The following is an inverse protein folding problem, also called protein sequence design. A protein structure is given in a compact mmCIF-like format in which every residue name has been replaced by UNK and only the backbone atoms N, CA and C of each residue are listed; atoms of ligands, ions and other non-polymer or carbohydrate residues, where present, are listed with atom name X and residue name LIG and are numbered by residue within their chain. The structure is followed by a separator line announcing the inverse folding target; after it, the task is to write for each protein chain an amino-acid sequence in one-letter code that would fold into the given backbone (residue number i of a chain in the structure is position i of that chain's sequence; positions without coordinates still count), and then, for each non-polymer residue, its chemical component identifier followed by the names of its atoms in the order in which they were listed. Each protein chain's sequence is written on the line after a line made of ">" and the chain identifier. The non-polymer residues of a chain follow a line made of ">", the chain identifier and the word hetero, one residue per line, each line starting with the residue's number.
data_IF_986060063303
#
_entry.id   IF_986060063303
#
_cell.length_a   1.000
_cell.length_b   1.000
_cell.length_c   1.000
_cell.angle_alpha   90.00
_cell.angle_beta   90.00
_cell.angle_gamma   90.00
#
_symmetry.space_group_name_H-M   'P 1'
#
loop_
_entity.id
_entity.type
_entity.pdbx_description
1 polymer ?
#
# COMPACT_ATOMS: atom_id res chain seq x y z
N UNK A 1 7.76 -9.55 -34.60
CA UNK A 1 6.50 -9.09 -34.10
C UNK A 1 6.91 -7.88 -34.00
N UNK A 2 6.34 -6.40 -33.16
CA UNK A 2 6.49 -5.39 -32.80
C UNK A 2 7.70 -5.40 -31.64
N UNK A 3 7.59 -5.84 -30.83
CA UNK A 3 8.62 -6.28 -30.02
C UNK A 3 10.04 -6.86 -30.04
N UNK A 4 10.16 -7.55 -31.27
CA UNK A 4 11.48 -8.32 -31.57
C UNK A 4 11.79 -7.32 -32.34
N UNK A 5 11.40 -6.64 -33.21
CA UNK A 5 12.00 -5.32 -33.56
C UNK A 5 12.78 -4.36 -32.94
N UNK A 6 11.82 -4.00 -32.17
CA UNK A 6 12.49 -3.39 -30.60
C UNK A 6 13.83 -3.52 -30.07
N UNK A 7 13.66 -4.74 -29.53
CA UNK A 7 14.84 -5.19 -29.36
C UNK A 7 16.25 -5.51 -30.37
N UNK A 8 15.98 -6.09 -31.42
CA UNK A 8 17.43 -5.74 -32.37
C UNK A 8 17.34 -4.57 -32.32
N UNK A 9 16.87 -3.10 -32.45
CA UNK A 9 17.42 -1.97 -32.53
C UNK A 9 18.33 -1.61 -31.62
N UNK A 10 17.44 -1.81 -29.82
CA UNK A 10 18.22 -1.63 -28.98
C UNK A 10 19.17 -2.44 -28.61
N UNK A 11 19.59 -3.52 -28.99
CA UNK A 11 20.36 -4.32 -29.06
C UNK A 11 21.80 -3.07 -29.37
N UNK A 12 21.09 -3.40 -31.24
CA UNK A 12 22.25 -2.65 -31.90
C UNK A 12 22.57 -1.91 -31.52
N UNK A 13 21.54 -0.52 -30.58
CA UNK A 13 22.12 0.93 -30.28
C UNK A 13 22.99 0.86 -29.10
N UNK A 14 22.74 -0.21 -28.12
CA UNK A 14 24.03 -0.64 -26.82
C UNK A 14 25.02 -1.25 -27.07
N UNK A 15 25.20 -1.92 -28.29
CA UNK A 15 26.55 -2.32 -29.09
C UNK A 15 27.28 -1.11 -29.46
N UNK A 16 26.45 0.20 -30.40
CA UNK A 16 26.58 1.37 -30.46
C UNK A 16 27.60 2.04 -29.26
N UNK A 17 26.95 2.06 -28.56
CA UNK A 17 27.30 3.07 -27.33
C UNK A 17 26.74 2.41 -26.34
N UNK A 18 27.53 1.13 -25.90
CA UNK A 18 26.87 0.29 -24.63
C UNK A 18 27.16 1.64 -23.12
N UNK A 19 27.85 2.48 -23.15
CA UNK A 19 27.88 3.71 -21.84
C UNK A 19 26.27 4.54 -21.46
N UNK A 20 25.76 4.28 -23.14
CA UNK A 20 24.58 5.50 -23.01
C UNK A 20 23.45 4.62 -22.02
N UNK A 21 23.46 5.34 -21.25
CA UNK A 21 22.17 5.18 -19.90
C UNK A 21 20.57 4.29 -20.50
N UNK A 22 20.41 5.71 -21.03
CA UNK A 22 18.76 5.36 -22.13
C UNK A 22 18.76 4.17 -22.85
N UNK A 23 19.69 3.59 -23.82
CA UNK A 23 19.58 2.68 -24.62
C UNK A 23 19.46 1.35 -23.91
N UNK A 24 20.51 1.05 -22.51
CA UNK A 24 20.47 -0.10 -21.90
C UNK A 24 19.15 0.07 -20.66
N UNK A 25 18.56 1.19 -20.36
CA UNK A 25 17.41 1.49 -19.08
C UNK A 25 16.45 0.98 -20.35
N UNK A 26 15.92 1.53 -21.69
CA UNK A 26 15.22 1.08 -22.57
C UNK A 26 15.08 -0.45 -22.86
N UNK A 27 16.22 -1.18 -22.74
CA UNK A 27 16.25 -2.36 -24.00
C UNK A 27 16.04 -3.16 -21.84
N UNK A 28 16.40 -2.85 -20.60
CA UNK A 28 16.06 -3.47 -19.84
C UNK A 28 14.53 -3.42 -19.64
N UNK A 29 13.57 -2.35 -19.91
CA UNK A 29 12.49 -2.06 -19.48
C UNK A 29 11.98 -3.24 -20.70
N UNK A 30 12.42 -3.77 -21.90
CA UNK A 30 11.44 -4.25 -22.58
C UNK A 30 11.68 -5.50 -22.24
N UNK A 31 12.76 -6.35 -22.06
CA UNK A 31 13.17 -7.53 -21.30
C UNK A 31 12.01 -7.84 -20.00
N UNK A 32 11.94 -6.53 -19.51
CA UNK A 32 10.85 -6.83 -18.53
C UNK A 32 9.17 -6.95 -18.93
N UNK A 33 8.91 -5.68 -19.72
CA UNK A 33 7.95 -6.50 -20.45
C UNK A 33 7.57 -7.61 -21.23
N UNK A 34 8.74 -8.17 -21.78
CA UNK A 34 8.59 -9.05 -22.64
C UNK A 34 9.11 -10.66 -21.61
N UNK A 35 8.45 -10.52 -20.86
CA UNK A 35 8.69 -11.82 -19.62
C UNK A 35 9.70 -12.64 -19.63
N UNK A 36 11.24 -11.51 -19.95
CA UNK A 36 12.65 -11.88 -19.92
C UNK A 36 13.58 -11.46 -18.86
N UNK A 37 12.90 -11.20 -17.57
CA UNK A 37 13.39 -10.64 -16.16
C UNK A 37 14.79 -10.51 -16.36
N UNK A 38 15.44 -11.71 -16.32
CA UNK A 38 17.25 -12.13 -16.16
C UNK A 38 17.73 -11.17 -17.10
N UNK A 39 17.51 -11.01 -18.31
CA UNK A 39 18.07 -10.55 -18.80
C UNK A 39 18.22 -8.26 -18.62
N UNK A 40 16.93 -8.38 -17.91
CA UNK A 40 16.28 -7.36 -17.58
C UNK A 40 17.28 -6.82 -16.22
N UNK A 41 17.35 -7.82 -15.15
CA UNK A 41 17.89 -7.48 -14.00
C UNK A 41 19.72 -7.45 -14.13
N UNK A 42 20.48 -8.07 -14.82
CA UNK A 42 21.67 -7.77 -15.25
C UNK A 42 22.34 -6.52 -15.97
N UNK A 43 21.19 -5.95 -16.46
CA UNK A 43 21.38 -4.87 -17.48
C UNK A 43 21.21 -3.84 -15.92
N UNK A 44 20.29 -4.04 -15.04
CA UNK A 44 19.75 -2.87 -14.63
C UNK A 44 21.06 -3.01 -13.09
N UNK A 45 21.33 -4.34 -12.87
CA UNK A 45 22.93 -4.29 -12.02
C UNK A 45 23.73 -4.13 -12.64
N UNK A 46 24.08 -3.75 -14.16
CA UNK A 46 25.28 -3.27 -14.84
C UNK A 46 25.02 -1.39 -14.70
N UNK A 47 23.35 -1.31 -15.03
CA UNK A 47 23.19 0.41 -14.79
C UNK A 47 23.60 0.78 -13.43
N UNK A 48 23.24 0.00 -12.43
CA UNK A 48 23.75 0.46 -10.53
C UNK A 48 25.08 0.68 -10.82
N UNK A 49 25.79 -0.36 -10.86
CA UNK A 49 27.38 0.09 -10.89
C UNK A 49 27.68 1.48 -11.48
N UNK A 50 27.39 1.96 -12.74
CA UNK A 50 27.65 3.14 -13.29
C UNK A 50 26.94 4.39 -12.85
N UNK A 51 25.79 3.99 -12.05
CA UNK A 51 24.76 5.00 -11.69
C UNK A 51 24.43 4.72 -10.37
N UNK A 52 25.06 5.00 -9.22
CA UNK A 52 24.56 3.96 -8.27
C UNK A 52 23.76 5.24 -6.89
N UNK A 53 23.24 6.63 -7.58
CA UNK A 53 22.53 7.66 -6.97
C UNK A 53 21.57 7.43 -8.06
N UNK A 54 21.10 6.70 -8.99
CA UNK A 54 19.53 6.29 -9.83
C UNK A 54 18.32 5.46 -9.12
N UNK A 55 18.02 6.12 -7.96
CA UNK A 55 16.97 5.48 -6.95
C UNK A 55 15.68 4.63 -8.06
N UNK A 56 15.66 5.06 -9.14
CA UNK A 56 14.39 4.30 -9.88
C UNK A 56 15.08 2.72 -10.58
N UNK A 57 15.86 2.60 -10.98
CA UNK A 57 16.75 1.75 -10.66
C UNK A 57 16.77 0.57 -9.79
N UNK A 58 17.04 0.92 -8.19
CA UNK A 58 16.75 0.05 -7.41
C UNK A 58 15.40 -0.48 -7.40
N UNK A 59 14.50 0.78 -7.70
CA UNK A 59 13.00 -0.15 -7.42
C UNK A 59 12.70 -0.68 -8.56
N UNK A 60 13.01 -0.57 -9.55
CA UNK A 60 13.26 -2.04 -10.96
C UNK A 60 13.58 -3.19 -10.70
N UNK A 61 14.73 -3.55 -9.94
CA UNK A 61 15.04 -4.77 -9.53
C UNK A 61 14.34 -5.06 -8.22
N UNK A 62 13.88 -4.04 -7.40
CA UNK A 62 13.44 -4.36 -6.19
C UNK A 62 12.39 -5.42 -6.98
N UNK A 63 11.13 -4.54 -8.01
CA UNK A 63 9.86 -5.15 -8.62
C UNK A 63 10.14 -6.27 -9.08
N UNK A 64 11.38 -6.43 -9.89
CA UNK A 64 11.83 -7.47 -10.48
C UNK A 64 11.94 -8.87 -9.54
N UNK A 65 12.74 -8.54 -8.56
CA UNK A 65 12.89 -9.43 -7.21
C UNK A 65 11.43 -10.33 -6.74
N UNK A 66 11.24 -9.27 -6.63
CA UNK A 66 9.73 -9.53 -5.98
C UNK A 66 8.61 -10.28 -6.88
N UNK A 67 8.56 -9.84 -8.69
CA UNK A 67 8.37 -10.59 -9.63
C UNK A 67 8.32 -12.58 -9.60
N UNK A 68 9.63 -12.48 -9.09
CA UNK A 68 10.28 -13.55 -8.74
C UNK A 68 10.21 -14.80 -7.47
N UNK A 69 9.19 -13.94 -6.96
CA UNK A 69 9.76 -14.22 -5.45
C UNK A 69 10.82 -14.52 -5.03
N UNK A 70 11.91 -13.88 -5.70
CA UNK A 70 13.17 -14.26 -5.01
C UNK A 70 13.12 -12.67 -3.82
N UNK A 71 12.55 -12.83 -3.19
CA UNK A 71 12.51 -11.81 -1.86
C UNK A 71 13.69 -11.47 -0.88
N UNK A 72 14.37 -12.51 -0.87
CA UNK A 72 16.11 -12.23 -0.56
C UNK A 72 16.81 -11.35 -0.97
N UNK A 73 16.59 -10.89 -2.55
CA UNK A 73 17.33 -10.32 -3.32
C UNK A 73 17.06 -8.80 -2.75
N UNK A 74 15.03 -9.13 -2.90
CA UNK A 74 14.45 -7.95 -3.13
C UNK A 74 15.07 -7.00 -2.09
N UNK A 75 14.94 -7.89 -0.44
CA UNK A 75 15.20 -6.88 0.93
C UNK A 75 16.79 -7.09 1.17
N UNK A 76 17.63 -7.29 0.10
CA UNK A 76 18.97 -6.47 0.12
C UNK A 76 19.15 -5.61 -0.64
N UNK A 77 18.32 -5.54 -1.92
CA UNK A 77 18.30 -4.55 -2.64
C UNK A 77 17.57 -3.02 -1.89
N UNK A 78 16.96 -2.70 -0.76
CA UNK A 78 16.28 -2.74 0.16
C UNK A 78 16.46 -1.76 0.91
N UNK A 79 18.29 -2.89 1.63
CA UNK A 79 19.28 -2.22 2.44
C UNK A 79 20.04 -1.63 1.69
N UNK A 80 20.42 -1.62 0.18
CA UNK A 80 21.36 -1.18 -0.29
C UNK A 80 20.39 0.13 -0.39
N UNK A 81 18.91 0.96 -0.80
CA UNK A 81 18.26 1.74 -0.80
C UNK A 81 18.32 2.62 0.30
N UNK A 82 18.25 1.90 1.54
CA UNK A 82 18.39 2.81 2.62
C UNK A 82 19.90 3.37 2.99
N UNK A 83 20.94 2.57 2.85
CA UNK A 83 21.91 2.87 2.93
C UNK A 83 22.34 4.35 1.93
N UNK A 84 22.31 4.10 0.58
CA UNK A 84 22.52 5.42 -0.14
C UNK A 84 21.44 6.78 0.14
N UNK A 85 20.22 6.41 0.43
CA UNK A 85 18.98 7.33 0.36
C UNK A 85 18.61 7.85 1.90
N UNK A 86 18.77 6.90 2.65
CA UNK A 86 17.98 6.44 3.93
C UNK A 86 16.76 5.82 3.95
N UNK A 87 16.37 5.78 5.16
CA UNK A 87 14.94 5.07 5.30
C UNK A 87 13.82 5.80 4.97
N UNK A 88 13.01 5.10 4.40
CA UNK A 88 11.59 5.82 3.75
C UNK A 88 10.54 4.73 4.16
N UNK A 89 9.13 5.24 3.63
CA UNK A 89 7.79 4.76 4.01
C UNK A 89 7.52 3.81 3.05
N UNK A 90 8.11 3.86 2.34
CA UNK A 90 7.87 2.91 0.57
C UNK A 90 8.82 2.01 1.13
N UNK A 91 10.43 2.21 1.51
CA UNK A 91 11.04 0.90 2.13
C UNK A 91 10.58 0.36 2.65
N UNK A 92 10.40 0.99 3.79
CA UNK A 92 9.47 -0.03 4.96
C UNK A 92 8.24 -1.03 4.97
N UNK A 93 7.48 -0.48 3.98
CA UNK A 93 6.21 -1.30 3.26
C UNK A 93 6.64 -2.39 2.59
N UNK A 94 7.33 -2.00 1.40
CA UNK A 94 8.33 -3.17 1.05
C UNK A 94 8.55 -4.63 1.64
N UNK A 95 9.59 -3.64 2.12
CA UNK A 95 10.16 -5.17 3.56
C UNK A 95 9.03 -5.94 4.06
N UNK A 96 8.23 -4.91 5.20
CA UNK A 96 6.80 -6.05 5.59
C UNK A 96 6.51 -6.61 4.90
N UNK A 97 6.01 -6.58 3.33
CA UNK A 97 5.21 -7.18 2.54
C UNK A 97 6.36 -7.86 1.98
N UNK A 98 7.50 -8.58 1.94
CA UNK A 98 8.16 -9.34 1.53
C UNK A 98 8.40 -9.97 2.67
N UNK A 99 8.94 -9.80 3.78
CA UNK A 99 8.97 -10.78 5.02
C UNK A 99 7.85 -11.55 5.24
N UNK A 100 6.54 -11.02 4.60
CA UNK A 100 5.26 -11.36 5.10
C UNK A 100 5.10 -12.48 4.14
N UNK A 101 5.44 -12.17 2.73
CA UNK A 101 5.53 -13.13 1.48
C UNK A 101 6.14 -14.46 1.92
N UNK A 102 7.64 -14.33 2.80
CA UNK A 102 8.45 -15.54 2.88
C UNK A 102 7.70 -16.02 4.39
N UNK A 103 6.52 -15.82 4.88
CA UNK A 103 6.03 -16.31 6.02
C UNK A 103 6.68 -15.86 7.32
N UNK A 104 7.86 -14.87 7.55
CA UNK A 104 8.28 -14.51 8.41
C UNK A 104 8.10 -13.42 9.34
N UNK A 105 6.48 -13.50 9.59
CA UNK A 105 5.01 -12.53 9.92
C UNK A 105 5.62 -11.53 11.20
N UNK A 106 6.63 -12.49 12.27
CA UNK A 106 6.92 -11.27 13.27
C UNK A 106 7.96 -10.57 13.11
N UNK A 107 9.01 -10.71 12.30
CA UNK A 107 10.16 -9.79 11.42
C UNK A 107 9.53 -8.85 10.76
N UNK A 108 8.28 -9.00 9.86
CA UNK A 108 7.84 -8.09 9.35
C UNK A 108 6.94 -7.00 9.94
N UNK A 109 6.54 -7.37 11.21
CA UNK A 109 5.76 -7.01 12.08
C UNK A 109 7.01 -5.77 12.96
N UNK A 110 8.30 -6.36 13.39
CA UNK A 110 9.24 -5.98 14.08
C UNK A 110 9.71 -4.32 13.07
N UNK A 111 9.72 -5.31 11.69
CA UNK A 111 10.48 -4.25 11.14
C UNK A 111 9.57 -2.72 10.98
N UNK A 112 8.18 -2.63 10.70
CA UNK A 112 7.30 -1.64 10.73
C UNK A 112 7.38 -0.94 12.33
N UNK A 113 7.74 -2.10 13.29
CA UNK A 113 7.88 -0.69 14.86
C UNK A 113 8.85 -0.27 14.76
N UNK A 114 10.13 -0.86 14.12
CA UNK A 114 11.26 -0.26 14.24
C UNK A 114 11.30 1.35 13.34
N UNK A 115 10.21 0.64 12.01
CA UNK A 115 10.38 2.05 11.53
C UNK A 115 9.35 3.47 11.84
N UNK A 116 8.84 2.97 12.82
CA UNK A 116 7.19 3.70 13.63
C UNK A 116 8.12 4.51 14.42
N UNK A 117 9.16 3.95 15.26
CA UNK A 117 9.76 4.75 16.31
C UNK A 117 10.66 6.03 16.10
N UNK A 118 10.92 5.95 14.65
CA UNK A 118 11.77 6.45 14.33
C UNK A 118 11.22 8.16 13.20
N UNK A 119 10.00 7.70 12.53
CA UNK A 119 9.31 7.72 11.49
C UNK A 119 8.21 7.65 11.91
N UNK A 120 6.81 8.31 12.39
CA UNK A 120 5.54 7.84 12.59
C UNK A 120 4.99 8.16 11.10
N UNK A 121 4.50 7.02 11.01
CA UNK A 121 3.32 7.44 9.46
C UNK A 121 1.93 6.76 9.80
N UNK A 122 0.77 7.88 9.58
CA UNK A 122 -0.68 7.40 9.61
C UNK A 122 -0.74 5.61 8.49
N UNK A 123 0.02 5.26 7.43
CA UNK A 123 0.18 4.24 6.55
C UNK A 123 0.72 3.19 7.41
N UNK A 124 1.93 3.49 8.26
CA UNK A 124 2.35 2.20 8.90
C UNK A 124 2.06 2.40 10.34
N UNK A 125 1.26 2.87 11.20
CA UNK A 125 0.51 2.62 12.01
C UNK A 125 -0.69 1.94 11.80
N UNK A 126 -1.34 1.96 10.82
CA UNK A 126 -2.60 1.29 9.92
C UNK A 126 -2.07 -0.05 9.80
N UNK A 127 -0.88 -0.17 9.16
CA UNK A 127 -0.68 -1.45 8.91
C UNK A 127 -0.37 -1.92 10.16
N UNK A 128 -0.06 -1.89 11.29
CA UNK A 128 0.35 -2.31 12.16
C UNK A 128 -1.09 -2.54 13.22
N UNK A 129 -1.76 -1.79 12.96
CA UNK A 129 -3.03 -1.65 13.35
C UNK A 129 -3.64 -2.80 13.11
N UNK A 130 -3.94 -3.30 11.33
CA UNK A 130 -4.29 -4.43 10.91
C UNK A 130 -3.48 -5.68 11.03
N UNK A 131 -2.44 -5.91 11.75
CA UNK A 131 -1.57 -6.80 11.60
C UNK A 131 -2.18 -7.28 13.42
N UNK A 132 -2.45 -6.19 14.34
CA UNK A 132 -2.76 -6.62 15.43
C UNK A 132 -4.12 -7.10 15.44
N UNK A 133 -5.25 -6.79 14.39
CA UNK A 133 -6.47 -7.35 14.12
C UNK A 133 -6.23 -9.09 13.82
N UNK A 134 -5.30 -9.32 12.55
CA UNK A 134 -5.34 -10.31 12.59
C UNK A 134 -4.42 -11.56 13.68
N UNK A 135 -4.34 -10.69 14.49
CA UNK A 135 -3.79 -11.31 15.85
C UNK A 135 -4.41 -11.22 17.20
N UNK A 136 -5.89 -11.22 16.99
CA UNK A 136 -7.04 -10.61 18.17
C UNK A 136 -6.69 -9.58 18.85
N UNK A 137 -6.14 -8.90 18.63
CA UNK A 137 -5.56 -7.97 19.74
C UNK A 137 -6.62 -6.28 19.54
N UNK A 138 -7.74 -6.74 19.85
CA UNK A 138 -8.55 -5.43 19.25
C UNK A 138 -8.21 -4.08 19.85
N UNK A 139 -7.47 -3.99 21.22
CA UNK A 139 -7.48 -3.01 21.85
C UNK A 139 -5.88 -2.39 21.27
N UNK A 140 -4.91 -2.72 20.87
CA UNK A 140 -3.91 -2.81 20.20
C UNK A 140 -3.96 -2.22 19.15
N UNK A 141 -4.62 -2.67 18.34
CA UNK A 141 -4.81 -2.17 17.15
C UNK A 141 -5.61 -0.87 16.86
N UNK A 142 -6.66 -0.52 17.84
CA UNK A 142 -7.84 1.13 18.30
C UNK A 142 -6.37 1.78 18.96
N UNK A 143 -5.10 1.36 19.49
CA UNK A 143 -4.45 2.72 19.82
C UNK A 143 -3.70 2.71 18.59
N UNK A 144 -3.28 2.14 18.23
CA UNK A 144 -2.73 2.61 16.52
C UNK A 144 -3.55 3.28 15.63
N UNK A 145 -4.84 2.56 15.18
CA UNK A 145 -5.31 3.36 14.76
C UNK A 145 -5.78 5.31 15.64
N UNK A 146 -5.53 5.29 16.47
CA UNK A 146 -6.17 6.52 17.01
C UNK A 146 -4.88 7.22 16.85
N UNK A 147 -3.56 5.98 17.07
CA UNK A 147 -1.97 7.34 16.82
C UNK A 147 -2.35 8.07 15.09
N UNK A 148 -2.44 7.22 14.25
CA UNK A 148 -2.31 7.23 12.92
C UNK A 148 -3.82 8.42 12.94
N UNK A 149 -4.48 8.55 13.62
CA UNK A 149 -5.52 9.30 12.90
C UNK A 149 -5.33 10.69 14.04
N UNK A 150 -4.41 10.42 15.04
CA UNK A 150 -3.78 11.96 15.56
C UNK A 150 -2.85 13.07 14.58
N UNK A 151 -1.94 11.84 14.19
CA UNK A 151 -1.29 12.84 12.73
C UNK A 151 -1.82 12.83 11.77
N UNK A 152 -2.96 11.85 11.20
CA UNK A 152 -4.16 12.70 10.01
C UNK A 152 -5.35 11.95 10.09
N UNK A 153 -6.45 13.39 11.37
CA UNK A 153 -7.63 13.19 11.40
C UNK A 153 -8.60 12.47 10.63
N UNK A 154 -8.61 12.84 9.17
CA UNK A 154 -9.47 12.08 7.95
C UNK A 154 -8.77 10.89 6.67
N UNK A 155 -7.72 10.19 7.88
CA UNK A 155 -7.26 8.90 6.42
C UNK A 155 -7.96 7.98 6.53
N UNK A 156 -8.36 7.99 5.56
CA UNK A 156 -9.61 7.27 5.62
C UNK A 156 -9.48 5.16 5.98
N UNK A 157 -8.11 4.91 5.39
CA UNK A 157 -7.53 3.82 5.78
C UNK A 157 -8.02 3.28 7.39
N UNK A 158 -7.43 4.45 8.09
CA UNK A 158 -7.25 4.35 9.40
C UNK A 158 -8.62 4.36 10.18
N UNK A 159 -9.92 5.33 9.33
CA UNK A 159 -11.35 5.58 9.72
C UNK A 159 -11.96 4.01 9.76
N UNK A 160 -11.57 3.39 8.39
CA UNK A 160 -12.18 2.09 8.45
C UNK A 160 -11.75 0.96 9.78
N UNK A 161 -10.53 0.79 9.33
CA UNK A 161 -9.95 -0.24 10.37
C UNK A 161 -10.69 0.14 11.74
N UNK A 162 -10.64 1.42 12.51
CA UNK A 162 -10.77 1.48 13.29
C UNK A 162 -12.37 1.47 13.20
N UNK A 163 -13.39 1.51 12.72
CA UNK A 163 -14.81 1.73 12.43
C UNK A 163 -15.22 0.22 12.22
N UNK A 164 -14.21 -0.87 11.38
CA UNK A 164 -14.75 -2.27 11.59
C UNK A 164 -14.32 -2.82 13.09
N UNK A 165 -13.42 -2.15 13.56
CA UNK A 165 -12.90 -3.00 14.93
C UNK A 165 -14.33 -2.62 16.02
N UNK A 166 -14.12 -1.13 16.08
CA UNK A 166 -15.50 -0.63 17.34
C UNK A 166 -16.54 -1.59 17.00
N UNK A 167 -17.01 -2.16 15.37
CA UNK A 167 -18.14 -3.22 14.64
C UNK A 167 -18.22 -4.62 15.69
N UNK A 168 -17.19 -4.95 14.79
CA UNK A 168 -16.40 -7.22 15.83
C UNK A 168 -16.67 -6.69 17.08
N UNK A 169 -15.92 -5.29 17.43
CA UNK A 169 -15.92 -5.56 19.47
C UNK A 169 -17.56 -5.31 20.21
N UNK A 170 -18.80 -4.66 18.87
CA UNK A 170 -19.93 -4.72 19.30
C UNK A 170 -19.64 -3.37 20.37
N UNK A 171 -18.70 -2.20 19.87
CA UNK A 171 -18.76 -1.26 20.55
C UNK A 171 -19.68 0.24 19.51
N UNK A 172 -20.94 -0.10 19.11
CA UNK A 172 -21.97 0.29 18.11
C UNK A 172 -21.99 2.02 18.39
N UNK A 173 -21.75 2.52 19.19
CA UNK A 173 -21.97 4.23 19.52
C UNK A 173 -20.50 5.18 19.36
N UNK A 174 -19.68 4.30 19.42
CA UNK A 174 -18.42 4.72 18.78
C UNK A 174 -18.26 4.37 17.29
N UNK A 175 -18.61 3.51 16.38
CA UNK A 175 -18.25 2.96 15.46
C UNK A 175 -18.89 3.81 14.54
N UNK A 176 -20.14 4.33 14.80
CA UNK A 176 -21.35 5.20 13.71
C UNK A 176 -20.76 6.60 14.25
N UNK A 177 -19.86 6.94 15.07
CA UNK A 177 -18.71 8.27 15.03
C UNK A 177 -18.05 8.14 14.10
N UNK A 178 -17.22 7.24 14.21
CA UNK A 178 -16.20 7.22 13.13
C UNK A 178 -16.58 7.17 11.72
N UNK A 179 -17.89 6.26 11.39
CA UNK A 179 -18.27 6.26 9.89
C UNK A 179 -19.06 7.52 10.03
N UNK A 180 -19.61 8.49 10.48
CA UNK A 180 -20.11 9.64 9.79
C UNK A 180 -18.66 10.05 9.38
N UNK A 181 -18.10 10.77 10.36
CA UNK A 181 -15.83 11.22 10.40
C UNK A 181 -15.84 10.89 8.51
N UNK A 182 -15.91 9.28 8.31
CA UNK A 182 -15.28 8.79 7.71
C UNK A 182 -16.26 9.26 5.94
N UNK A 183 -17.74 9.51 5.96
CA UNK A 183 -18.11 9.67 4.91
C UNK A 183 -18.55 11.34 4.59
N UNK A 184 -18.26 11.77 5.88
CA UNK A 184 -18.20 13.26 5.89
C UNK A 184 -17.13 14.00 4.90
N UNK A 185 -16.06 13.10 4.70
CA UNK A 185 -15.03 13.43 3.74
C UNK A 185 -14.66 13.79 2.41
N UNK A 186 -15.08 14.70 2.09
CA UNK A 186 -15.19 15.40 0.40
C UNK A 186 -14.15 14.41 -0.50
N UNK A 187 -13.17 14.32 0.02
CA UNK A 187 -11.72 13.74 -0.70
C UNK A 187 -12.03 12.62 -1.05
N UNK A 188 -12.54 11.63 -0.12
CA UNK A 188 -12.97 10.16 -0.50
C UNK A 188 -13.68 10.33 -1.37
N UNK A 189 -13.58 8.91 -2.10
CA UNK A 189 -14.64 8.89 -3.54
C UNK A 189 -15.64 8.52 -2.79
N UNK A 190 -16.82 9.16 -3.25
CA UNK A 190 -17.86 8.65 -3.22
C UNK A 190 -18.25 6.95 -3.77
N UNK A 191 -18.03 6.83 -4.42
CA UNK A 191 -17.78 4.97 -4.75
C UNK A 191 -16.95 4.09 -3.61
N UNK A 192 -16.32 4.24 -3.22
CA UNK A 192 -15.74 3.74 -2.07
C UNK A 192 -16.62 3.94 -0.56
N UNK A 193 -17.48 4.81 -0.30
CA UNK A 193 -18.57 5.16 0.52
C UNK A 193 -19.44 4.39 0.33
N UNK A 194 -20.26 3.94 -1.04
CA UNK A 194 -21.29 3.74 -1.34
C UNK A 194 -20.79 1.94 -1.33
N UNK A 195 -19.91 1.58 -1.42
CA UNK A 195 -19.16 -0.03 -2.03
C UNK A 195 -19.72 -0.03 -0.61
N UNK A 196 -18.75 0.09 0.72
CA UNK A 196 -18.62 0.26 2.19
C UNK A 196 -19.91 -0.11 2.72
N UNK A 197 -20.85 1.19 2.64
CA UNK A 197 -22.02 1.22 2.86
C UNK A 197 -22.76 0.03 2.38
N UNK A 198 -23.36 0.05 1.02
CA UNK A 198 -23.61 -1.35 0.37
C UNK A 198 -23.33 -2.80 1.28
N UNK A 199 -22.00 -2.95 1.40
CA UNK A 199 -21.52 -4.37 2.10
C UNK A 199 -21.87 -4.01 3.62
N UNK A 200 -22.45 -3.44 3.90
CA UNK A 200 -22.72 -3.56 5.49
C UNK A 200 -23.99 -3.48 5.78
N UNK A 201 -25.31 -2.93 4.76
CA UNK A 201 -26.46 -3.06 4.72
C UNK A 201 -26.25 -4.71 4.57
N UNK A 202 -25.64 -5.34 3.13
CA UNK A 202 -26.09 -6.61 2.59
C UNK A 202 -25.71 -7.58 3.95
N UNK A 203 -24.41 -7.58 4.82
CA UNK A 203 -23.94 -8.42 5.67
C UNK A 203 -24.49 -8.01 6.68
N UNK A 204 -25.57 -7.04 7.52
CA UNK A 204 -26.12 -6.77 8.68
C UNK A 204 -27.28 -7.37 9.08
N UNK A 205 -27.50 -8.10 10.14
CA UNK A 205 -28.78 -8.60 10.28
C UNK A 205 -30.08 -7.37 10.41
N UNK A 206 -30.98 -7.81 9.91
CA UNK A 206 -32.07 -7.02 9.99
C UNK A 206 -32.70 -6.31 11.42
N UNK A 207 -32.31 -7.12 12.53
CA UNK A 207 -32.69 -6.49 13.94
C UNK A 207 -32.04 -5.49 14.18
N UNK A 208 -30.60 -5.51 13.57
CA UNK A 208 -29.00 -4.86 13.81
C UNK A 208 -29.59 -3.27 13.26
N UNK A 209 -29.84 -3.83 12.05
CA UNK A 209 -30.32 -2.59 10.73
C UNK A 209 -31.76 -2.17 11.78
N UNK A 210 -32.81 -2.30 12.16
CA UNK A 210 -34.30 -1.73 12.82
C UNK A 210 -33.44 -1.52 14.47
N UNK A 211 -33.08 -1.49 15.05
CA UNK A 211 -32.23 -0.88 16.25
C UNK A 211 -31.13 0.44 16.19
N UNK A 212 -30.63 0.50 14.99
CA UNK A 212 -29.58 1.18 14.77
C UNK A 212 -29.82 2.17 13.08
N UNK A 213 -31.36 2.51 13.11
CA UNK A 213 -32.10 2.83 11.56
C UNK A 213 -31.52 4.33 12.13
N UNK A 214 -32.10 4.96 13.04
CA UNK A 214 -31.46 6.45 13.21
C UNK A 214 -30.32 6.90 12.87
N UNK A 215 -28.92 6.05 13.26
CA UNK A 215 -27.62 6.50 13.01
C UNK A 215 -27.49 6.08 11.08
N UNK A 216 -27.85 4.77 10.92
CA UNK A 216 -27.50 4.66 9.55
C UNK A 216 -28.18 5.55 8.59
N UNK A 217 -29.20 6.46 8.41
CA UNK A 217 -30.32 7.64 8.38
C UNK A 217 -28.64 8.68 8.27
N UNK A 218 -28.34 8.72 9.30
CA UNK A 218 -27.04 9.92 9.42
C UNK A 218 -25.79 9.75 8.80
N UNK A 219 -25.68 8.42 8.90
CA UNK A 219 -24.53 8.58 7.70
C UNK A 219 -24.95 8.72 6.37
N UNK A 220 -25.92 7.86 5.86
CA UNK A 220 -26.47 8.40 4.55
C UNK A 220 -26.50 9.36 4.77
N UNK A 221 -27.10 10.45 5.01
CA UNK A 221 -27.43 11.57 4.89
C UNK A 221 -26.94 12.82 4.77
N UNK A 222 -25.18 12.61 5.62
CA UNK A 222 -23.91 13.08 5.74
C UNK A 222 -23.20 12.77 4.20
N UNK A 223 -23.32 11.52 3.36
CA UNK A 223 -22.84 10.54 2.57
C UNK A 223 -23.18 11.93 1.30
N UNK A 224 -24.26 11.98 1.38
CA UNK A 224 -25.51 12.52 0.45
C UNK A 224 -24.64 13.97 0.23
N UNK A 225 -24.78 14.54 1.61
CA UNK A 225 -24.10 15.90 2.01
C UNK A 225 -22.73 16.33 1.67
N UNK A 226 -21.61 15.46 1.31
CA UNK A 226 -20.36 15.74 1.24
C UNK A 226 -20.49 15.66 0.11
N UNK A 227 -21.43 14.81 -0.93
CA UNK A 227 -21.16 14.63 -2.83
C UNK A 227 -22.45 15.23 -2.98
N UNK A 228 -22.61 15.97 -3.13
CA UNK A 228 -24.26 16.84 -3.46
C UNK A 228 -24.77 16.84 -5.14
N UNK A 229 -23.21 16.60 -5.85
CA UNK A 229 -23.77 16.35 -7.42
C UNK A 229 -23.50 15.23 -7.87
N UNK A 230 -22.81 14.46 -6.86
CA UNK A 230 -23.39 12.64 -7.56
C UNK A 230 -24.30 11.73 -7.22
N UNK A 231 -25.28 11.27 -8.18
CA UNK A 231 -26.62 10.81 -8.36
C UNK A 231 -26.20 9.03 -8.30
N UNK A 232 -25.28 8.69 -7.85
CA UNK A 232 -25.04 7.55 -7.12
C UNK A 232 -24.87 7.03 -6.24
N UNK A 233 -25.80 7.69 -5.30
CA UNK A 233 -26.16 7.72 -3.06
C UNK A 233 -27.61 6.91 -3.49
#
# INVERSE_FOLDING_TARGET
>A
GEAEAAEAYLRQAVELDGGNFWYRQRLAALYAATSQPELAIDIYEGLLKDFPKKSDLYIKLVELYAAREDFEKALSTLDEIETVFGKSESTAVYRFNFLRGMGRAEEAFASLEEYNKEYSSPYVLTALADWQISMYNDSTALAYYNEALDIAPDYAPALLGKAETLRMTRKYHDYFTVLEKFVEDPLTPVEGKSDYLTAVIQRTDPKFMRSFLPQMDSVISKTIQAHPSDSTI
#
